data_IF_980346459911
#
_entry.id   IF_980346459911
#
_cell.length_a   1.000
_cell.length_b   1.000
_cell.length_c   1.000
_cell.angle_alpha   90.00
_cell.angle_beta   90.00
_cell.angle_gamma   90.00
#
_symmetry.space_group_name_H-M   'P 1'
#
loop_
_entity.id
_entity.type
_entity.pdbx_description
1 polymer ?
#
# COMPACT_ATOMS: atom_id res chain seq x y z
N UNK A 1 29.54 57.31 3.12
CA UNK A 1 30.76 57.48 2.36
C UNK A 1 30.83 55.97 1.94
N UNK A 2 30.83 54.91 2.72
CA UNK A 2 30.97 53.75 1.97
C UNK A 2 30.12 53.31 1.23
N UNK A 3 28.47 53.74 1.40
CA UNK A 3 27.80 53.40 0.65
C UNK A 3 27.26 54.53 -0.56
N UNK A 4 27.71 55.24 -0.82
CA UNK A 4 27.38 55.85 -1.66
C UNK A 4 28.99 56.31 -2.49
N UNK A 5 30.08 55.66 -2.29
CA UNK A 5 31.24 55.23 -2.55
C UNK A 5 31.05 53.76 -3.52
N UNK A 6 30.34 53.18 -3.27
CA UNK A 6 29.81 51.48 -3.82
C UNK A 6 28.52 52.19 -4.95
N UNK A 7 28.04 53.28 -4.84
CA UNK A 7 26.90 53.26 -5.24
C UNK A 7 27.20 54.39 -6.99
N UNK A 8 28.55 55.00 -6.45
CA UNK A 8 29.50 55.36 -7.68
C UNK A 8 30.10 54.62 -9.06
N UNK A 9 30.08 53.25 -8.50
CA UNK A 9 30.78 52.63 -9.08
C UNK A 9 30.15 52.73 -10.91
N UNK A 10 30.78 52.27 -12.11
CA UNK A 10 29.91 52.67 -13.25
C UNK A 10 29.24 51.54 -13.87
N UNK A 11 30.32 50.44 -13.73
CA UNK A 11 29.83 48.97 -13.91
C UNK A 11 28.73 48.25 -12.78
N UNK A 12 28.09 47.86 -13.46
CA UNK A 12 26.52 47.84 -12.87
C UNK A 12 26.89 46.49 -11.99
N UNK A 13 27.57 45.91 -12.77
CA UNK A 13 28.25 44.16 -12.03
C UNK A 13 28.76 44.94 -10.65
N UNK A 14 30.07 45.62 -10.89
CA UNK A 14 31.09 45.67 -9.62
C UNK A 14 30.33 46.47 -8.84
N UNK A 15 29.39 47.67 -9.01
CA UNK A 15 28.42 48.23 -8.31
C UNK A 15 27.50 47.37 -6.98
N UNK A 16 27.04 46.89 -7.68
CA UNK A 16 25.90 45.45 -7.24
C UNK A 16 26.96 44.70 -5.76
N UNK A 17 28.30 44.00 -6.68
CA UNK A 17 28.59 43.29 -5.70
C UNK A 17 29.70 44.33 -4.47
N UNK A 18 29.71 45.36 -4.37
CA UNK A 18 30.46 46.37 -3.66
C UNK A 18 29.16 47.04 -2.59
N UNK A 19 27.89 47.13 -3.38
CA UNK A 19 26.41 47.48 -2.30
C UNK A 19 26.13 46.20 -1.82
N UNK A 20 26.07 45.13 -1.92
CA UNK A 20 25.38 44.28 -1.22
C UNK A 20 26.84 43.46 -0.19
N UNK A 21 27.96 43.78 -0.74
CA UNK A 21 29.45 43.85 0.42
C UNK A 21 29.07 44.71 2.06
N UNK A 22 28.85 46.00 1.53
CA UNK A 22 28.59 47.32 2.41
C UNK A 22 27.20 46.76 3.16
N UNK A 23 26.07 46.25 2.26
CA UNK A 23 25.02 45.65 3.05
C UNK A 23 25.00 44.58 4.03
N UNK A 24 26.01 43.87 4.35
CA UNK A 24 26.73 42.47 4.65
C UNK A 24 27.39 43.04 5.71
N UNK A 25 27.62 44.20 5.63
CA UNK A 25 28.28 44.75 6.72
C UNK A 25 27.79 44.29 8.09
N UNK A 26 28.08 44.04 9.42
CA UNK A 26 27.78 44.01 10.34
C UNK A 26 27.45 45.27 11.36
N UNK A 27 26.85 46.08 12.25
CA UNK A 27 27.14 46.77 13.14
C UNK A 27 26.14 46.62 14.00
N UNK A 28 26.81 46.37 15.32
CA UNK A 28 26.36 45.84 16.65
C UNK A 28 25.61 44.69 15.93
N UNK A 29 24.73 43.96 16.35
CA UNK A 29 24.30 42.94 16.69
C UNK A 29 23.01 42.78 15.24
N UNK A 30 23.02 43.23 14.20
CA UNK A 30 22.28 43.83 12.75
C UNK A 30 23.40 44.18 11.72
N UNK A 31 22.96 43.93 10.68
CA UNK A 31 23.27 44.21 9.32
C UNK A 31 23.24 45.61 8.97
N UNK A 32 23.91 46.13 7.97
CA UNK A 32 23.50 47.28 7.81
C UNK A 32 22.36 47.44 6.81
N UNK A 33 22.26 46.29 5.70
CA UNK A 33 20.57 46.45 5.39
C UNK A 33 19.74 45.99 6.25
N UNK A 34 19.43 45.64 7.29
CA UNK A 34 18.93 45.44 8.50
C UNK A 34 18.73 47.04 8.94
N UNK A 35 19.23 47.80 9.04
CA UNK A 35 19.58 48.94 9.47
C UNK A 35 19.21 49.83 8.34
N UNK A 36 18.84 49.72 6.95
CA UNK A 36 18.42 50.46 6.08
C UNK A 36 16.68 50.21 6.22
N UNK A 37 16.65 48.77 6.66
CA UNK A 37 15.16 48.34 6.63
C UNK A 37 14.26 48.96 7.42
N UNK A 38 14.97 48.68 8.61
CA UNK A 38 14.70 49.36 9.57
C UNK A 38 14.40 51.07 9.75
N UNK A 39 15.00 51.89 9.37
CA UNK A 39 14.79 53.54 8.86
C UNK A 39 13.86 53.50 8.05
N UNK A 40 13.39 52.20 6.89
CA UNK A 40 12.80 52.48 5.72
C UNK A 40 11.00 52.24 6.27
N UNK A 41 11.08 51.59 7.56
CA UNK A 41 9.76 51.28 8.12
C UNK A 41 9.35 52.24 8.55
N UNK A 42 10.38 52.49 9.60
CA UNK A 42 10.15 53.62 10.34
C UNK A 42 9.91 55.05 9.24
N UNK A 43 9.87 54.75 8.31
CA UNK A 43 9.90 56.32 7.54
C UNK A 43 8.27 56.35 7.14
N UNK A 44 8.14 55.39 6.71
CA UNK A 44 6.79 55.03 6.43
C UNK A 44 5.51 55.82 7.39
N UNK A 45 6.03 55.91 8.61
CA UNK A 45 5.15 56.13 9.62
C UNK A 45 5.22 57.93 9.17
N UNK A 46 4.39 58.47 10.24
CA UNK A 46 4.76 60.15 10.53
C UNK A 46 4.96 60.36 12.05
N UNK A 47 4.94 61.59 12.35
CA UNK A 47 5.45 62.33 13.64
C UNK A 47 4.22 62.19 14.23
N UNK A 48 3.29 62.30 13.79
CA UNK A 48 1.66 62.28 14.36
C UNK A 48 1.30 60.83 15.11
N UNK A 49 2.03 59.79 13.93
CA UNK A 49 1.53 58.28 14.19
C UNK A 49 2.81 58.08 13.47
N UNK A 50 4.25 57.40 14.13
CA UNK A 50 4.33 56.52 14.03
C UNK A 50 4.34 54.93 14.08
N UNK A 51 5.19 54.21 13.42
CA UNK A 51 5.18 52.47 12.99
C UNK A 51 5.83 52.14 14.45
N UNK A 52 4.88 51.62 15.04
CA UNK A 52 5.56 51.12 16.41
C UNK A 52 6.46 50.38 16.01
N UNK A 53 7.58 50.31 17.30
CA UNK A 53 8.93 49.67 17.48
C UNK A 53 9.08 48.03 16.75
N UNK A 54 8.22 47.47 17.60
CA UNK A 54 7.33 46.13 17.69
C UNK A 54 7.23 45.98 16.22
N UNK A 55 6.16 46.73 15.44
CA UNK A 55 5.78 46.02 13.91
C UNK A 55 7.13 46.56 12.80
N UNK A 56 8.24 47.48 13.61
CA UNK A 56 9.47 47.66 12.71
C UNK A 56 10.38 46.63 12.85
N UNK A 57 10.40 45.99 13.92
CA UNK A 57 10.75 44.67 14.16
C UNK A 57 10.76 43.66 13.70
N UNK A 58 9.51 43.37 13.94
CA UNK A 58 8.66 42.31 12.68
C UNK A 58 9.53 42.58 11.40
N UNK A 59 8.77 43.54 11.17
CA UNK A 59 9.46 43.76 9.19
C UNK A 59 10.80 43.84 9.35
N UNK A 60 11.89 44.20 10.04
CA UNK A 60 12.78 43.34 9.71
C UNK A 60 13.36 42.16 9.71
N UNK A 61 12.49 41.14 10.56
CA UNK A 61 12.88 39.75 10.99
C UNK A 61 11.97 39.57 9.25
N UNK A 62 11.05 40.03 9.03
CA UNK A 62 10.21 39.70 8.09
C UNK A 62 11.31 39.03 6.80
N UNK A 63 11.89 40.40 6.59
CA UNK A 63 12.82 40.87 5.49
C UNK A 63 14.13 39.96 5.11
N UNK A 64 14.45 39.39 6.69
CA UNK A 64 15.10 38.54 6.70
C UNK A 64 15.20 37.12 6.32
N UNK A 65 13.98 36.70 7.01
CA UNK A 65 13.20 35.91 6.13
C UNK A 65 13.24 35.60 4.90
N UNK A 66 12.94 36.42 4.04
CA UNK A 66 12.54 36.76 2.83
C UNK A 66 13.97 36.25 2.24
N UNK A 67 14.87 37.04 2.83
CA UNK A 67 16.09 37.17 1.91
C UNK A 67 16.93 36.04 2.26
N UNK A 68 16.98 34.45 3.24
CA UNK A 68 17.62 33.54 3.31
C UNK A 68 16.25 32.33 2.38
N UNK A 69 15.29 32.79 2.73
CA UNK A 69 14.02 32.09 1.53
C UNK A 69 13.49 32.52 0.40
N UNK A 70 11.97 33.28 0.41
CA UNK A 70 12.00 34.07 -0.26
C UNK A 70 10.42 34.64 -0.16
N UNK A 71 10.05 36.18 -0.68
CA UNK A 71 8.78 36.49 -0.27
C UNK A 71 7.21 35.40 -0.11
N UNK A 72 7.67 34.20 -1.24
CA UNK A 72 6.46 33.14 -1.32
C UNK A 72 6.87 32.28 -0.82
N UNK A 73 7.85 31.97 0.03
CA UNK A 73 7.89 30.69 0.85
C UNK A 73 7.26 30.98 1.97
N UNK A 74 6.79 29.38 2.58
CA UNK A 74 6.13 28.85 3.92
C UNK A 74 6.12 29.90 4.86
N UNK A 75 7.68 29.79 5.33
CA UNK A 75 8.20 30.99 6.32
C UNK A 75 8.19 32.14 6.24
N UNK A 76 8.03 32.76 4.77
CA UNK A 76 7.35 34.15 4.96
C UNK A 76 6.42 34.21 4.91
N UNK A 77 5.12 33.63 4.24
CA UNK A 77 3.92 33.60 4.79
C UNK A 77 3.38 32.87 6.33
N UNK A 78 4.46 32.29 7.09
CA UNK A 78 3.98 31.98 8.27
C UNK A 78 4.30 33.06 9.57
N UNK A 79 5.19 33.47 9.01
CA UNK A 79 5.58 34.98 10.38
C UNK A 79 4.66 36.21 9.88
N UNK A 80 4.66 36.30 8.50
CA UNK A 80 2.73 37.44 8.19
C UNK A 80 1.77 36.78 8.86
N UNK A 81 1.21 35.40 8.57
CA UNK A 81 0.47 34.85 9.71
C UNK A 81 -0.11 34.69 10.98
N UNK A 82 1.63 34.60 11.48
CA UNK A 82 1.41 34.33 13.17
C UNK A 82 1.17 35.57 13.26
N UNK A 83 2.24 36.84 12.82
CA UNK A 83 2.12 38.19 13.41
C UNK A 83 0.92 38.92 12.33
N UNK A 84 -0.36 39.57 13.17
CA UNK A 84 -1.30 39.88 12.75
C UNK A 84 -0.93 41.46 12.16
N UNK A 85 -0.31 42.04 13.15
CA UNK A 85 0.15 43.44 13.14
C UNK A 85 1.08 43.93 12.17
N UNK A 86 2.33 42.76 11.71
CA UNK A 86 3.07 42.83 10.49
C UNK A 86 2.02 42.84 9.26
N UNK A 87 1.15 42.04 9.32
CA UNK A 87 0.63 41.48 8.17
C UNK A 87 -0.68 42.52 7.92
N UNK A 88 -0.57 43.92 9.00
CA UNK A 88 -1.62 45.10 8.70
C UNK A 88 -0.60 45.44 8.07
N UNK A 89 0.39 45.90 9.01
CA UNK A 89 1.33 47.17 8.07
C UNK A 89 1.48 46.61 6.54
N UNK A 90 2.05 45.88 6.49
CA UNK A 90 2.26 45.50 5.23
C UNK A 90 1.03 45.42 4.06
N UNK A 91 0.30 45.31 4.30
CA UNK A 91 -1.34 45.34 3.37
C UNK A 91 -1.58 46.75 3.74
N UNK A 92 -1.09 47.68 4.33
CA UNK A 92 -1.88 48.87 4.60
C UNK A 92 -1.48 50.31 3.49
N UNK A 93 -2.25 49.96 2.70
CA UNK A 93 -2.64 50.96 1.25
C UNK A 93 -1.56 52.42 1.63
N UNK A 94 -1.88 53.13 2.79
CA UNK A 94 -1.20 54.70 3.24
C UNK A 94 -0.07 54.52 3.67
N UNK A 95 0.98 53.09 4.17
CA UNK A 95 1.81 53.13 4.11
C UNK A 95 2.76 52.10 2.67
N UNK A 96 2.31 51.68 2.04
CA UNK A 96 2.73 50.91 0.70
C UNK A 96 1.84 51.43 -0.18
N UNK A 97 1.43 52.05 -0.76
CA UNK A 97 0.76 52.25 -1.71
C UNK A 97 0.47 51.15 -3.05
N UNK A 98 1.16 51.06 -4.02
CA UNK A 98 0.73 50.34 -5.21
C UNK A 98 1.57 49.01 -4.65
N UNK A 99 2.38 49.17 -3.70
CA UNK A 99 3.56 48.16 -3.13
C UNK A 99 2.94 47.29 -1.82
N UNK A 100 1.65 47.37 -1.95
CA UNK A 100 0.93 46.66 -0.28
C UNK A 100 1.13 45.08 -0.83
N UNK A 101 1.78 44.27 0.28
CA UNK A 101 0.84 43.16 0.10
C UNK A 101 -0.50 42.92 -0.17
N UNK A 102 -1.00 41.69 -0.79
CA UNK A 102 -1.77 41.28 -0.80
C UNK A 102 -2.48 40.46 -0.06
N UNK A 103 -3.48 39.89 0.58
CA UNK A 103 -3.88 39.17 1.33
C UNK A 103 -3.19 37.57 1.40
N UNK A 104 -3.18 36.71 2.46
CA UNK A 104 -2.63 35.58 2.12
C UNK A 104 -3.22 34.58 1.51
N UNK A 105 -4.57 34.81 1.58
CA UNK A 105 -5.37 34.12 0.93
C UNK A 105 -6.99 34.91 0.74
N UNK A 106 -7.40 35.10 -0.34
CA UNK A 106 -8.87 35.60 -0.06
C UNK A 106 -10.28 34.73 1.14
N UNK A 107 -10.02 33.75 0.82
CA UNK A 107 -10.28 32.51 2.05
C UNK A 107 -10.14 32.43 3.24
N UNK A 108 -10.15 33.08 4.33
CA UNK A 108 -9.90 32.95 5.81
C UNK A 108 -9.81 31.49 6.30
N UNK A 109 -11.74 30.58 5.82
CA UNK A 109 -11.15 29.38 6.35
C UNK A 109 -10.24 28.49 5.89
N UNK A 110 -10.09 28.81 4.61
CA UNK A 110 -8.99 27.97 3.47
C UNK A 110 -7.59 27.70 4.11
N UNK A 111 -6.90 29.28 4.55
CA UNK A 111 -5.62 30.00 4.61
C UNK A 111 -5.63 28.91 6.40
N UNK A 112 -6.60 29.31 7.09
CA UNK A 112 -6.70 28.95 8.44
C UNK A 112 -6.59 27.08 8.63
N UNK A 113 -7.61 26.37 7.92
CA UNK A 113 -7.62 24.97 7.99
C UNK A 113 -6.54 24.10 7.09
N UNK A 114 -6.03 24.60 5.62
CA UNK A 114 -5.61 24.23 4.75
C UNK A 114 -4.08 24.37 4.53
N UNK A 115 -3.96 25.95 4.28
CA UNK A 115 -2.76 26.67 3.59
C UNK A 115 -1.69 26.56 5.07
N UNK A 116 -2.07 26.91 5.97
CA UNK A 116 -1.34 27.25 7.09
C UNK A 116 -0.70 25.93 7.68
N UNK A 117 -1.45 24.62 8.12
CA UNK A 117 -1.15 23.50 8.64
C UNK A 117 -0.33 22.84 7.78
N UNK A 118 -0.32 22.97 6.34
CA UNK A 118 0.16 22.99 5.65
C UNK A 118 2.17 23.46 5.56
N UNK A 119 1.91 24.33 5.60
CA UNK A 119 2.98 25.61 5.67
C UNK A 119 3.87 25.05 6.92
N UNK A 120 3.27 24.92 7.50
CA UNK A 120 3.82 24.27 9.11
C UNK A 120 4.94 23.26 9.19
N UNK A 121 4.22 22.31 8.17
CA UNK A 121 4.75 20.94 7.43
C UNK A 121 6.33 21.49 6.99
N UNK A 122 5.66 21.91 6.08
CA UNK A 122 6.73 22.68 4.89
C UNK A 122 8.03 22.88 5.89
N UNK A 123 8.00 24.13 6.39
CA UNK A 123 8.79 24.36 7.18
C UNK A 123 9.92 23.68 8.42
N UNK A 124 8.70 23.11 9.11
CA UNK A 124 9.14 21.92 10.13
C UNK A 124 9.89 20.81 9.49
N UNK A 125 9.55 20.52 8.28
CA UNK A 125 10.65 19.21 7.85
C UNK A 125 11.41 19.90 6.40
N UNK A 126 11.78 21.14 6.19
CA UNK A 126 12.68 21.53 5.24
C UNK A 126 13.52 20.77 4.86
N UNK A 127 14.31 20.43 5.95
CA UNK A 127 15.50 20.00 5.65
C UNK A 127 15.58 18.81 5.31
N UNK A 128 14.33 17.83 5.94
CA UNK A 128 14.20 16.40 5.58
C UNK A 128 13.40 16.51 3.80
N UNK A 129 12.98 16.85 3.90
CA UNK A 129 12.51 17.47 1.98
C UNK A 129 13.64 17.21 1.35
N UNK A 130 14.68 18.11 1.61
CA UNK A 130 15.98 18.88 0.65
C UNK A 130 16.67 17.02 0.89
N UNK A 131 16.78 16.30 1.86
CA UNK A 131 17.46 15.38 1.95
C UNK A 131 16.44 14.25 1.28
N UNK A 132 15.79 14.10 1.12
CA UNK A 132 14.96 13.39 0.40
C UNK A 132 14.99 13.37 -0.71
N UNK A 133 14.87 14.74 -1.47
CA UNK A 133 14.90 14.85 -3.20
C UNK A 133 16.48 14.62 -3.68
N UNK A 134 17.29 15.09 -2.55
CA UNK A 134 19.02 14.31 -2.66
C UNK A 134 18.92 12.97 -3.43
N UNK A 135 18.27 12.22 -3.09
CA UNK A 135 18.48 10.95 -3.09
C UNK A 135 17.65 10.47 -4.87
N UNK A 136 18.42 10.03 -5.34
CA UNK A 136 17.96 9.66 -6.94
C UNK A 136 16.62 8.82 -6.94
N UNK A 137 16.08 9.51 -8.18
CA UNK A 137 14.81 9.43 -8.13
C UNK A 137 14.40 7.76 -8.65
N UNK A 138 15.44 6.93 -9.06
CA UNK A 138 15.24 5.62 -9.48
C UNK A 138 15.48 4.54 -8.34
N UNK A 139 16.40 5.11 -7.11
CA UNK A 139 16.88 4.80 -5.47
C UNK A 139 15.47 4.58 -4.96
N UNK A 140 14.82 3.56 -5.72
CA UNK A 140 13.52 3.23 -4.86
C UNK A 140 13.41 2.70 -3.62
N UNK A 141 14.46 1.94 -3.27
CA UNK A 141 14.94 1.04 -1.78
C UNK A 141 15.30 2.25 -0.85
N UNK A 142 16.30 3.16 -1.58
CA UNK A 142 16.89 4.17 -0.64
C UNK A 142 15.69 5.23 -0.04
N UNK A 143 14.79 5.77 -0.90
CA UNK A 143 13.71 6.39 -0.32
C UNK A 143 12.90 5.80 0.51
N UNK A 144 12.87 4.75 0.02
CA UNK A 144 11.65 3.52 1.01
C UNK A 144 12.59 4.06 2.65
N UNK A 145 13.68 3.46 2.50
CA UNK A 145 14.53 3.06 3.54
C UNK A 145 14.99 4.79 4.37
N UNK A 146 14.56 5.70 3.93
CA UNK A 146 14.89 7.16 4.59
C UNK A 146 13.50 7.22 4.73
N UNK A 147 12.06 6.92 4.55
CA UNK A 147 10.96 7.52 5.11
C UNK A 147 10.95 6.40 6.34
N UNK A 148 11.23 5.23 6.25
CA UNK A 148 10.79 4.03 7.38
C UNK A 148 11.79 4.73 8.48
N UNK A 149 13.00 5.42 8.10
CA UNK A 149 13.90 5.76 9.63
C UNK A 149 13.21 6.99 9.89
N UNK A 150 12.62 7.92 9.21
CA UNK A 150 11.87 9.14 9.86
C UNK A 150 10.40 9.48 9.43
N UNK A 151 9.81 8.50 10.26
CA UNK A 151 8.78 8.26 10.42
C UNK A 151 7.65 9.31 10.71
N UNK A 152 8.20 10.48 11.45
CA UNK A 152 7.42 11.89 11.58
C UNK A 152 7.35 12.37 10.49
N UNK A 153 8.23 12.46 10.21
CA UNK A 153 8.24 13.04 8.34
C UNK A 153 7.29 12.74 7.34
N UNK A 154 7.40 11.44 7.59
CA UNK A 154 7.05 10.51 6.00
C UNK A 154 5.23 10.38 6.72
N UNK A 155 4.64 10.47 7.59
CA UNK A 155 3.44 10.55 8.25
C UNK A 155 2.90 12.04 8.33
N UNK A 156 3.59 13.26 8.28
CA UNK A 156 3.54 14.46 8.19
C UNK A 156 3.72 14.82 6.29
N UNK A 157 4.07 14.09 5.67
CA UNK A 157 4.34 14.11 4.32
C UNK A 157 3.17 13.60 3.87
N UNK A 158 2.72 13.15 4.46
CA UNK A 158 0.91 12.13 3.47
C UNK A 158 -0.03 13.43 4.39
N UNK A 159 -0.18 14.11 5.47
CA UNK A 159 -0.55 15.09 6.03
C UNK A 159 -1.11 16.24 4.88
N UNK A 160 0.14 16.39 4.45
CA UNK A 160 0.55 17.67 3.88
C UNK A 160 -0.16 17.36 2.12
N UNK A 161 -0.05 16.25 1.76
CA UNK A 161 -0.63 15.78 0.67
C UNK A 161 -2.28 15.76 0.93
N UNK A 162 -2.97 15.38 1.67
CA UNK A 162 -4.34 15.07 2.42
C UNK A 162 -4.59 17.23 1.90
N UNK A 163 -3.73 17.88 2.41
CA UNK A 163 -4.07 19.46 2.64
C UNK A 163 -4.11 20.18 1.21
N UNK A 164 -2.90 19.71 0.17
CA UNK A 164 -3.41 20.02 -1.34
C UNK A 164 -4.88 19.61 -2.05
N UNK A 165 -4.90 18.02 -1.70
CA UNK A 165 -5.95 17.67 -2.48
C UNK A 165 -7.09 18.16 -2.79
N UNK A 166 -7.76 18.25 -3.92
CA UNK A 166 -8.59 18.79 -4.56
C UNK A 166 -9.47 18.19 -5.83
N UNK A 167 -10.08 18.15 -5.63
CA UNK A 167 -11.19 17.71 -7.37
C UNK A 167 -11.16 18.63 -8.25
N UNK A 168 -10.06 18.43 -8.97
CA UNK A 168 -9.95 19.32 -10.36
C UNK A 168 -10.99 19.90 -10.89
N UNK A 169 -12.21 19.68 -10.64
CA UNK A 169 -13.98 19.99 -11.47
C UNK A 169 -14.23 20.75 -11.00
N UNK A 170 -14.57 19.70 -9.63
CA UNK A 170 -15.40 20.94 -8.48
C UNK A 170 -14.87 22.07 -7.86
N UNK A 171 -14.23 21.83 -7.38
CA UNK A 171 -12.77 22.63 -6.72
C UNK A 171 -13.70 22.02 -4.79
N UNK A 172 -13.60 21.28 -4.62
CA UNK A 172 -13.84 20.09 -3.60
C UNK A 172 -12.74 19.92 -2.68
N UNK A 173 -12.21 20.11 -1.71
CA UNK A 173 -10.90 19.98 -1.38
C UNK A 173 -11.28 18.42 -0.24
N UNK A 174 -10.32 18.51 0.10
CA UNK A 174 -10.06 16.86 1.09
C UNK A 174 -10.51 17.04 2.71
N UNK A 175 -11.61 16.41 3.13
CA UNK A 175 -12.37 17.19 4.19
C UNK A 175 -10.88 16.74 5.66
N UNK A 176 -11.10 17.72 5.98
CA UNK A 176 -10.36 18.03 7.33
C UNK A 176 -10.14 16.87 8.41
N UNK A 177 -11.25 16.18 8.88
CA UNK A 177 -11.32 15.37 9.77
C UNK A 177 -11.21 14.00 8.97
N UNK A 178 -10.67 13.80 8.01
CA UNK A 178 -10.12 12.56 7.32
C UNK A 178 -8.93 12.59 6.98
N UNK A 179 -8.07 13.67 7.62
CA UNK A 179 -6.88 13.65 6.86
C UNK A 179 -5.71 12.68 7.63
N UNK A 180 -6.27 12.33 9.15
CA UNK A 180 -5.82 11.56 9.71
C UNK A 180 -5.65 9.74 9.02
N UNK A 181 -6.95 9.91 8.89
CA UNK A 181 -7.62 8.51 7.85
C UNK A 181 -6.40 8.64 6.86
N UNK A 182 -7.02 9.81 5.83
CA UNK A 182 -5.28 9.19 4.66
C UNK A 182 -4.39 9.08 5.06
N UNK A 183 -3.42 9.67 6.09
CA UNK A 183 -2.27 8.93 6.39
C UNK A 183 -2.36 7.81 7.06
N UNK A 184 -3.29 7.18 7.59
CA UNK A 184 -3.30 5.60 8.40
C UNK A 184 -3.82 5.03 6.66
N UNK A 185 -4.59 5.21 6.20
CA UNK A 185 -4.83 4.54 4.58
C UNK A 185 -3.78 4.33 3.67
N UNK A 186 -2.75 5.59 3.87
CA UNK A 186 -1.07 5.15 3.03
C UNK A 186 -0.30 4.32 3.69
N UNK A 187 -0.64 4.20 4.97
CA UNK A 187 0.48 3.41 5.62
C UNK A 187 0.18 2.38 5.92
N UNK A 188 -1.02 1.92 5.18
CA UNK A 188 -1.49 0.21 4.95
C UNK A 188 -0.61 -0.22 3.88
N UNK A 189 -0.03 -1.61 3.66
CA UNK A 189 0.31 -2.01 2.48
C UNK A 189 -0.14 -2.24 1.55
N UNK A 190 0.03 -1.74 0.27
CA UNK A 190 -0.51 -2.11 -0.70
C UNK A 190 -0.77 -3.21 -0.97
N UNK A 191 0.29 -4.47 -1.01
CA UNK A 191 -0.19 -5.77 -1.08
C UNK A 191 -1.21 -6.25 -0.68
N UNK A 192 -2.33 -7.16 -1.13
CA UNK A 192 -3.21 -7.95 -0.72
C UNK A 192 -5.10 -7.03 -0.52
N UNK A 193 -5.30 -6.83 0.91
CA UNK A 193 -6.63 -6.31 0.09
C UNK A 193 -7.38 -5.26 1.58
N UNK A 194 -5.94 -4.82 2.11
CA UNK A 194 -6.10 -3.88 3.38
C UNK A 194 -6.51 -2.89 3.09
N UNK A 195 -5.79 -1.92 1.85
CA UNK A 195 -6.38 -0.72 2.05
C UNK A 195 -7.98 -0.84 0.87
N UNK A 196 -8.62 -1.88 0.38
CA UNK A 196 -10.21 -1.72 -0.14
C UNK A 196 -11.07 -1.71 1.33
N UNK A 197 -10.45 -3.25 2.14
CA UNK A 197 -10.84 -3.21 3.19
C UNK A 197 -11.18 -1.95 3.93
N UNK A 198 -10.14 -1.02 4.00
CA UNK A 198 -9.96 0.31 5.10
C UNK A 198 -10.81 1.28 4.67
N UNK A 199 -11.19 1.41 3.00
CA UNK A 199 -12.53 2.43 2.09
C UNK A 199 -13.69 1.38 2.57
N UNK A 200 -13.92 0.01 2.48
CA UNK A 200 -15.50 -0.40 2.90
C UNK A 200 -15.57 -0.04 4.50
N UNK A 201 -15.08 0.03 5.29
CA UNK A 201 -14.91 -0.03 7.00
C UNK A 201 -15.23 1.32 7.05
N UNK A 202 -14.69 2.11 6.65
CA UNK A 202 -14.58 3.99 6.16
C UNK A 202 -15.42 4.85 5.41
N UNK A 203 -16.80 4.26 5.36
CA UNK A 203 -18.11 4.64 4.29
C UNK A 203 -17.38 6.47 4.13
N UNK A 204 -17.31 7.26 5.20
CA UNK A 204 -17.22 8.38 4.95
C UNK A 204 -15.80 9.05 4.39
N UNK A 205 -14.73 8.39 4.89
CA UNK A 205 -12.84 8.47 4.33
C UNK A 205 -13.25 7.70 2.60
N UNK A 206 -13.91 6.77 2.09
CA UNK A 206 -14.18 6.30 0.84
C UNK A 206 -15.21 7.54 0.18
N UNK A 207 -16.02 8.61 0.54
CA UNK A 207 -16.66 9.06 0.04
C UNK A 207 -15.83 10.07 -0.23
N UNK A 208 -14.94 11.00 0.56
CA UNK A 208 -14.10 11.56 0.27
C UNK A 208 -12.42 11.33 -0.84
N UNK A 209 -12.38 9.85 -0.87
CA UNK A 209 -11.18 9.76 -2.04
C UNK A 209 -11.98 9.20 -2.89
N UNK A 210 -13.20 9.15 -3.03
CA UNK A 210 -14.09 9.30 -4.51
C UNK A 210 -14.09 10.29 -5.19
N UNK A 211 -14.95 11.26 -4.56
CA UNK A 211 -14.94 12.93 -4.97
C UNK A 211 -13.83 13.60 -4.87
N UNK A 212 -12.81 13.86 -4.05
CA UNK A 212 -11.81 14.08 -4.27
C UNK A 212 -10.66 14.20 -4.74
N UNK A 213 -10.59 12.43 -4.28
CA UNK A 213 -9.53 12.04 -5.13
C UNK A 213 -9.00 11.12 -6.19
N UNK A 214 -10.45 11.23 -6.67
CA UNK A 214 -11.05 10.30 -7.99
C UNK A 214 -10.42 8.35 -7.74
N UNK A 215 -10.83 8.06 -6.84
CA UNK A 215 -10.43 6.77 -6.36
C UNK A 215 -11.84 5.88 -6.86
N UNK A 216 -12.04 4.62 -7.20
CA UNK A 216 -12.59 4.15 -7.64
C UNK A 216 -12.78 3.63 -5.87
N UNK A 217 -14.09 3.06 -5.87
CA UNK A 217 -14.67 2.96 -4.65
C UNK A 217 -14.40 0.68 -4.99
N UNK A 218 -14.10 0.15 -3.74
CA UNK A 218 -13.98 -0.98 -3.69
C UNK A 218 -15.18 -1.70 -4.31
N UNK A 219 -16.05 -2.65 -4.97
CA UNK A 219 -16.92 -3.68 -4.42
C UNK A 219 -16.82 -4.07 -3.05
N UNK A 220 -17.87 -3.97 -2.33
CA UNK A 220 -17.41 -4.78 -0.73
C UNK A 220 -17.72 -6.16 -0.63
N UNK A 221 -18.51 -6.55 -1.40
CA UNK A 221 -18.84 -8.24 -1.80
C UNK A 221 -17.65 -8.79 -2.55
N UNK A 222 -16.47 -8.31 -3.03
CA UNK A 222 -15.74 -8.51 -3.48
C UNK A 222 -13.75 -8.21 -2.57
N UNK A 223 -14.23 -8.34 -1.24
CA UNK A 223 -13.25 -7.74 -0.43
C UNK A 223 -13.26 -8.58 0.29
N UNK A 224 -11.92 -9.36 0.23
CA UNK A 224 -12.19 -10.88 1.31
C UNK A 224 -12.04 -10.27 2.76
N UNK A 225 -12.28 -11.53 3.46
CA UNK A 225 -11.87 -11.13 5.11
C UNK A 225 -10.72 -10.78 5.45
N UNK A 226 -10.24 -10.47 6.73
CA UNK A 226 -9.18 -10.06 7.12
C UNK A 226 -8.08 -11.26 7.21
N UNK A 227 -9.06 -12.76 7.08
CA UNK A 227 -7.90 -13.98 7.21
C UNK A 227 -6.85 -14.11 6.04
N UNK A 228 -7.85 -13.25 4.76
CA UNK A 228 -6.54 -13.21 3.50
C UNK A 228 -5.56 -12.71 3.55
N UNK A 229 -5.16 -11.86 4.18
CA UNK A 229 -4.20 -10.75 4.85
C UNK A 229 -3.02 -11.57 6.04
N UNK A 230 -3.90 -11.81 6.69
CA UNK A 230 -3.30 -12.46 8.29
C UNK A 230 -2.76 -13.86 7.09
N UNK A 231 -3.15 -14.53 6.62
CA UNK A 231 -2.11 -15.67 6.13
C UNK A 231 -0.97 -14.74 5.30
N UNK A 232 -1.61 -14.39 4.87
CA UNK A 232 -0.24 -13.90 3.34
C UNK A 232 0.74 -13.54 4.67
N UNK A 233 0.75 -12.45 5.92
CA UNK A 233 1.65 -12.30 7.12
C UNK A 233 2.67 -13.60 7.11
N UNK A 234 1.75 -14.27 7.79
CA UNK A 234 2.08 -15.66 8.58
C UNK A 234 3.41 -16.07 7.29
N UNK A 235 2.88 -16.28 6.28
CA UNK A 235 4.18 -17.00 5.18
C UNK A 235 4.37 -16.18 4.21
N UNK A 236 5.20 -14.51 4.70
CA UNK A 236 4.90 -14.07 3.67
C UNK A 236 6.32 -13.83 2.63
N UNK A 237 7.21 -14.74 3.17
CA UNK A 237 8.29 -15.04 2.11
C UNK A 237 7.90 -16.42 1.38
N UNK A 238 7.27 -17.22 1.49
CA UNK A 238 6.62 -18.57 0.76
C UNK A 238 5.85 -17.79 -0.70
N UNK A 239 4.90 -16.50 0.00
CA UNK A 239 4.03 -15.90 -0.90
C UNK A 239 5.20 -14.98 -1.61
N UNK A 240 5.89 -14.75 -1.07
CA UNK A 240 6.85 -13.46 -2.15
C UNK A 240 7.34 -14.70 -3.27
N UNK A 241 8.39 -15.88 -2.74
CA UNK A 241 8.43 -16.96 -3.26
C UNK A 241 8.17 -17.19 -4.41
N UNK A 242 6.80 -17.56 -4.37
CA UNK A 242 6.05 -18.49 -5.03
C UNK A 242 5.60 -17.12 -6.14
N UNK A 243 4.98 -16.23 -6.05
CA UNK A 243 4.78 -15.03 -6.93
C UNK A 243 6.14 -14.74 -7.88
N UNK A 244 7.41 -14.50 -6.89
CA UNK A 244 8.43 -14.28 -7.66
C UNK A 244 9.38 -14.98 -8.69
N UNK A 245 9.11 -16.29 -8.78
CA UNK A 245 9.45 -17.45 -9.44
C UNK A 245 9.04 -17.43 -11.20
N UNK A 246 7.89 -16.44 -11.44
CA UNK A 246 7.48 -16.16 -12.78
C UNK A 246 7.47 -14.94 -13.08
N UNK A 247 8.27 -13.78 -12.27
CA UNK A 247 8.79 -12.58 -12.62
C UNK A 247 10.09 -12.23 -12.53
N UNK A 248 10.38 -11.79 -13.84
CA UNK A 248 11.76 -11.51 -14.54
C UNK A 248 12.43 -10.34 -13.82
N UNK A 249 12.10 -9.67 -12.77
CA UNK A 249 12.60 -8.46 -11.84
C UNK A 249 12.78 -8.71 -10.44
N UNK A 250 12.41 -10.48 -10.34
CA UNK A 250 12.20 -11.06 -9.03
C UNK A 250 13.50 -11.69 -8.50
N UNK A 251 14.31 -11.45 -7.63
CA UNK A 251 15.57 -12.45 -6.98
C UNK A 251 14.47 -13.95 -7.00
N UNK A 252 13.76 -14.65 -6.95
CA UNK A 252 12.90 -15.28 -6.89
C UNK A 252 12.92 -16.21 -8.56
N UNK A 253 13.43 -15.26 -9.47
CA UNK A 253 12.66 -15.57 -10.75
C UNK A 253 13.65 -16.94 -11.18
N UNK A 254 12.78 -17.90 -11.75
CA UNK A 254 13.08 -19.17 -12.21
C UNK A 254 12.90 -19.37 -13.93
N UNK A 255 13.37 -19.09 -14.61
CA UNK A 255 13.11 -18.64 -16.28
C UNK A 255 12.74 -20.54 -17.12
N UNK A 256 13.34 -21.48 -16.26
CA UNK A 256 12.59 -22.55 -16.75
C UNK A 256 11.03 -23.44 -16.43
N UNK A 257 10.46 -23.52 -17.68
CA UNK A 257 9.33 -23.53 -16.80
C UNK A 257 8.83 -25.00 -15.63
N UNK A 258 9.97 -26.05 -16.13
CA UNK A 258 9.65 -27.14 -15.10
C UNK A 258 10.44 -27.23 -13.91
N UNK A 259 11.31 -26.54 -14.01
CA UNK A 259 12.07 -26.19 -12.97
C UNK A 259 10.93 -24.95 -11.64
N UNK A 260 10.58 -24.10 -12.27
CA UNK A 260 9.51 -23.36 -11.74
C UNK A 260 8.38 -24.35 -10.39
N UNK A 261 7.71 -24.78 -11.69
CA UNK A 261 6.51 -25.89 -11.19
C UNK A 261 7.39 -26.79 -10.26
N UNK A 262 8.40 -26.98 -10.50
CA UNK A 262 9.55 -28.06 -9.79
C UNK A 262 8.96 -27.43 -8.08
N UNK A 263 9.94 -26.23 -8.26
CA UNK A 263 9.91 -24.98 -7.31
C UNK A 263 8.68 -25.04 -6.54
N UNK A 264 7.40 -24.94 -6.83
CA UNK A 264 6.04 -23.93 -7.08
C UNK A 264 5.84 -25.48 -5.93
N UNK A 265 6.01 -26.75 -6.28
CA UNK A 265 5.98 -27.95 -6.05
C UNK A 265 6.14 -28.25 -4.48
N UNK A 266 7.35 -27.99 -4.53
CA UNK A 266 8.51 -28.09 -2.94
C UNK A 266 8.15 -27.35 -2.19
N UNK A 267 7.35 -26.16 -2.25
CA UNK A 267 7.22 -25.04 -1.09
C UNK A 267 5.52 -26.06 -1.13
N UNK A 268 4.58 -26.26 -1.76
CA UNK A 268 3.40 -26.83 -1.26
C UNK A 268 3.51 -28.07 -0.84
N UNK A 269 4.07 -29.01 -1.29
CA UNK A 269 4.43 -30.83 -0.89
C UNK A 269 5.28 -31.33 -0.33
N UNK A 270 5.41 -31.68 0.64
CA UNK A 270 6.74 -32.58 1.39
C UNK A 270 7.11 -33.46 0.24
N UNK A 271 7.89 -34.22 0.56
CA UNK A 271 8.48 -35.45 0.06
C UNK A 271 7.65 -36.41 0.03
N UNK A 272 6.72 -36.82 0.48
CA UNK A 272 5.08 -37.94 0.54
C UNK A 272 4.17 -37.31 -0.16
N UNK A 273 4.27 -36.24 -0.97
CA UNK A 273 3.28 -35.77 -1.79
C UNK A 273 2.58 -35.13 -1.06
N UNK A 274 2.24 -34.70 0.47
CA UNK A 274 1.49 -34.42 1.28
C UNK A 274 1.12 -32.55 1.32
N UNK A 275 0.28 -32.13 1.30
CA UNK A 275 0.45 -30.81 1.59
C UNK A 275 1.06 -30.07 2.81
N UNK A 276 2.36 -29.21 2.85
CA UNK A 276 2.71 -28.72 3.87
C UNK A 276 1.78 -27.66 4.54
N UNK A 277 2.57 -27.06 5.60
CA UNK A 277 1.42 -26.19 6.47
C UNK A 277 1.23 -24.68 5.66
N UNK A 278 2.24 -24.47 4.77
CA UNK A 278 2.08 -23.01 3.79
C UNK A 278 1.13 -23.90 2.95
N UNK A 279 1.07 -24.67 2.19
CA UNK A 279 0.55 -25.16 1.09
C UNK A 279 -1.02 -24.87 1.50
N UNK A 280 -1.14 -26.15 2.66
CA UNK A 280 -2.65 -25.47 2.94
C UNK A 280 -3.10 -24.38 3.44
N UNK A 281 -2.15 -22.93 3.96
CA UNK A 281 -2.50 -22.04 4.17
C UNK A 281 -2.66 -21.04 2.95
N UNK A 282 -1.98 -21.54 1.88
CA UNK A 282 -2.27 -21.01 0.38
C UNK A 282 -3.55 -21.44 -0.14
N UNK A 283 -3.84 -22.92 -0.20
CA UNK A 283 -5.53 -23.17 0.07
C UNK A 283 -6.32 -22.37 0.37
N UNK A 284 -5.91 -22.14 1.94
CA UNK A 284 -7.07 -21.46 2.66
C UNK A 284 -7.38 -20.24 2.06
N UNK A 285 -6.72 -19.29 1.99
CA UNK A 285 -5.80 -17.77 1.29
C UNK A 285 -7.03 -17.81 -0.16
N UNK A 286 -7.03 -18.81 -0.29
CA UNK A 286 -7.59 -18.96 -2.22
C UNK A 286 -8.99 -19.11 -1.83
N UNK A 287 -9.24 -19.74 -1.04
CA UNK A 287 -10.86 -19.63 -0.48
C UNK A 287 -11.41 -18.64 -0.54
N UNK A 288 -10.43 -17.53 0.86
CA UNK A 288 -10.74 -16.84 1.19
C UNK A 288 -11.12 -15.40 -0.08
N UNK A 289 -10.04 -15.40 -1.32
CA UNK A 289 -9.68 -14.45 -2.05
C UNK A 289 -11.15 -15.05 -3.40
N UNK A 290 -11.55 -16.07 -3.29
CA UNK A 290 -12.41 -16.48 -4.23
C UNK A 290 -13.90 -16.25 -3.28
N UNK A 291 -14.00 -15.38 -2.17
CA UNK A 291 -15.60 -14.71 -1.56
C UNK A 291 -16.06 -16.40 -0.71
N UNK A 292 -15.49 -17.48 -0.94
CA UNK A 292 -15.77 -18.31 -0.24
C UNK A 292 -16.55 -18.44 1.60
N UNK A 293 -17.65 -18.38 1.98
CA UNK A 293 -18.19 -18.22 3.48
C UNK A 293 -17.41 -18.70 4.18
N UNK A 294 -17.30 -18.14 5.36
CA UNK A 294 -15.93 -18.39 6.04
C UNK A 294 -16.33 -19.88 7.05
N UNK A 295 -17.75 -19.95 7.22
CA UNK A 295 -18.19 -21.82 7.56
C UNK A 295 -17.85 -22.54 6.64
N UNK A 296 -17.71 -21.86 5.60
CA UNK A 296 -17.22 -23.44 4.34
C UNK A 296 -15.52 -23.49 3.93
N UNK A 297 -15.09 -22.68 4.64
CA UNK A 297 -13.08 -22.72 4.47
C UNK A 297 -12.60 -23.73 4.45
N UNK A 298 -12.79 -24.01 6.05
CA UNK A 298 -12.25 -25.54 6.12
C UNK A 298 -12.63 -26.68 5.09
N UNK A 299 -14.24 -26.41 4.94
CA UNK A 299 -14.51 -27.53 4.01
C UNK A 299 -13.77 -27.30 2.38
N UNK A 300 -13.56 -26.05 2.28
CA UNK A 300 -13.17 -25.94 1.15
C UNK A 300 -11.20 -26.05 1.04
N UNK A 301 -10.67 -25.69 2.03
CA UNK A 301 -9.14 -26.58 2.29
C UNK A 301 -9.26 -27.77 2.19
N UNK A 302 -10.57 -28.37 3.03
CA UNK A 302 -10.28 -29.81 2.82
C UNK A 302 -10.29 -30.71 1.49
N UNK A 303 -11.55 -29.92 0.88
CA UNK A 303 -11.15 -30.89 -0.41
C UNK A 303 -10.25 -30.47 -1.25
N UNK A 304 -9.61 -29.35 -1.35
CA UNK A 304 -8.31 -29.04 -2.09
C UNK A 304 -7.29 -29.79 -1.83
N UNK A 305 -7.25 -29.85 -0.45
CA UNK A 305 -6.24 -30.75 -0.09
C UNK A 305 -6.30 -32.16 -0.58
N UNK A 306 -7.79 -33.00 -0.36
CA UNK A 306 -7.54 -34.30 -1.21
C UNK A 306 -7.23 -34.20 -2.88
N UNK A 307 -7.67 -33.34 -3.53
CA UNK A 307 -7.30 -33.10 -4.69
C UNK A 307 -5.91 -33.03 -5.11
N UNK A 308 -5.42 -32.14 -4.14
CA UNK A 308 -3.71 -31.81 -4.55
C UNK A 308 -2.66 -33.29 -3.95
N UNK A 309 -2.81 -33.36 -3.01
CA UNK A 309 -2.52 -34.83 -2.61
C UNK A 309 -2.92 -36.25 -3.67
N UNK A 310 -4.08 -36.46 -3.47
CA UNK A 310 -4.38 -36.96 -5.19
C UNK A 310 -4.45 -38.39 -4.36
N UNK A 311 -4.98 -39.31 -5.31
CA UNK A 311 -4.77 -40.65 -4.99
C UNK A 311 -3.00 -41.22 -4.63
N UNK A 312 -3.37 -42.14 -3.54
CA UNK A 312 -1.68 -42.63 -2.83
C UNK A 312 -0.95 -43.37 -3.96
N UNK A 313 0.35 -43.22 -4.39
CA UNK A 313 0.94 -44.03 -5.30
C UNK A 313 1.28 -45.22 -5.14
N UNK A 314 0.90 -45.40 -4.05
CA UNK A 314 0.80 -47.00 -3.65
C UNK A 314 -0.53 -47.54 -3.90
N UNK A 315 -1.68 -46.57 -4.27
CA UNK A 315 -2.78 -47.52 -3.53
C UNK A 315 -3.13 -48.90 -4.71
N UNK A 316 -2.81 -48.65 -5.98
CA UNK A 316 -3.02 -49.65 -6.82
C UNK A 316 -2.50 -51.02 -5.76
N UNK A 317 -1.65 -51.03 -5.46
CA UNK A 317 -0.67 -51.95 -5.12
C UNK A 317 -1.09 -52.84 -4.18
N UNK A 318 -1.42 -52.22 -3.23
CA UNK A 318 -1.83 -51.38 -2.03
C UNK A 318 -3.64 -52.33 -1.96
N UNK A 319 -4.52 -52.00 -2.65
CA UNK A 319 -6.03 -52.11 -3.02
C UNK A 319 -6.20 -52.80 -4.01
N UNK A 320 -5.28 -53.18 -4.89
CA UNK A 320 -5.70 -54.07 -5.89
C UNK A 320 -6.51 -53.24 -7.02
N UNK A 321 -6.82 -52.61 -6.97
CA UNK A 321 -7.79 -51.27 -7.57
C UNK A 321 -7.28 -50.07 -7.72
N UNK A 322 -7.52 -49.49 -9.26
CA UNK A 322 -7.19 -47.67 -9.59
C UNK A 322 -8.40 -47.02 -8.60
N UNK A 323 -9.47 -47.40 -8.23
CA UNK A 323 -10.79 -47.14 -8.17
C UNK A 323 -10.40 -46.39 -7.07
N UNK A 324 -10.34 -44.67 -6.84
CA UNK A 324 -10.59 -43.88 -5.51
C UNK A 324 -11.85 -42.60 -5.19
N UNK A 325 -12.16 -42.72 -4.23
CA UNK A 325 -13.91 -41.99 -3.98
C UNK A 325 -13.35 -40.84 -3.07
N UNK A 326 -12.07 -40.81 -2.30
CA UNK A 326 -12.13 -40.31 -1.41
C UNK A 326 -12.91 -38.38 -1.18
N UNK A 327 -12.58 -37.82 -2.59
CA UNK A 327 -13.12 -35.99 -3.17
C UNK A 327 -14.55 -36.70 -3.02
N UNK A 328 -15.25 -37.74 -3.85
CA UNK A 328 -16.50 -38.14 -3.92
C UNK A 328 -16.89 -38.29 -2.41
N UNK A 329 -16.65 -38.82 -1.71
CA UNK A 329 -17.00 -38.85 -0.15
C UNK A 329 -16.99 -37.78 0.84
N UNK A 330 -16.19 -37.02 0.21
CA UNK A 330 -15.84 -35.68 0.96
C UNK A 330 -16.84 -34.64 0.73
N UNK A 331 -17.52 -34.67 -0.69
CA UNK A 331 -18.51 -33.88 -1.14
C UNK A 331 -19.98 -34.27 -0.63
N UNK A 332 -20.39 -35.55 -0.39
CA UNK A 332 -21.31 -36.23 0.32
C UNK A 332 -21.39 -35.87 1.76
N UNK A 333 -20.08 -35.80 2.03
CA UNK A 333 -19.74 -36.02 4.00
C UNK A 333 -20.28 -34.24 4.11
N UNK A 334 -19.97 -33.23 3.49
CA UNK A 334 -19.70 -31.97 3.06
C UNK A 334 -21.08 -31.74 2.55
N UNK A 335 -22.42 -31.79 2.37
CA UNK A 335 -23.12 -31.09 1.26
C UNK A 335 -23.49 -29.89 1.19
N UNK A 336 -23.36 -29.22 2.03
CA UNK A 336 -23.30 -27.44 1.88
C UNK A 336 -22.81 -26.82 1.82
N UNK A 337 -21.11 -27.18 1.58
CA UNK A 337 -20.11 -26.91 1.11
C UNK A 337 -20.55 -27.03 -0.64
N UNK A 338 -20.54 -28.32 -1.42
CA UNK A 338 -20.85 -28.46 -1.82
C UNK A 338 -21.74 -27.86 -3.11
N UNK A 339 -22.99 -27.84 -2.42
CA UNK A 339 -24.31 -26.74 -2.74
C UNK A 339 -23.66 -25.13 -3.10
N UNK A 340 -23.29 -24.73 -2.01
CA UNK A 340 -23.22 -23.03 -1.66
C UNK A 340 -22.12 -22.76 -2.15
N UNK A 341 -20.70 -23.47 -2.20
CA UNK A 341 -19.74 -23.58 -3.05
C UNK A 341 -19.24 -23.94 -4.21
N UNK A 342 -18.97 -24.89 -4.05
CA UNK A 342 -18.45 -26.16 -4.86
C UNK A 342 -19.78 -25.65 -6.35
N UNK A 343 -20.30 -25.48 -6.58
CA UNK A 343 -21.75 -25.87 -7.54
C UNK A 343 -22.04 -24.30 -7.55
N UNK A 344 -22.38 -23.45 -6.79
CA UNK A 344 -23.10 -22.32 -7.23
C UNK A 344 -22.36 -21.21 -6.69
N UNK A 345 -21.25 -21.00 -5.89
CA UNK A 345 -20.28 -19.92 -5.85
C UNK A 345 -19.26 -20.13 -7.01
N UNK A 346 -18.46 -21.56 -7.36
CA UNK A 346 -17.32 -21.64 -8.11
C UNK A 346 -17.98 -22.36 -9.35
N UNK A 347 -19.49 -22.10 -9.87
CA UNK A 347 -19.92 -23.02 -10.78
C UNK A 347 -19.87 -23.79 -10.89
N UNK A 348 -19.14 -25.22 -11.04
CA UNK A 348 -18.86 -26.19 -10.99
C UNK A 348 -19.95 -27.19 -11.50
N UNK A 349 -19.67 -28.11 -12.45
CA UNK A 349 -21.01 -28.68 -12.79
C UNK A 349 -21.49 -29.78 -11.79
N UNK A 350 -22.48 -30.51 -11.95
CA UNK A 350 -23.81 -31.14 -10.60
C UNK A 350 -22.62 -32.41 -10.57
N UNK A 351 -22.47 -33.15 -9.63
CA UNK A 351 -21.66 -34.68 -9.47
C UNK A 351 -22.69 -35.72 -9.64
N UNK A 352 -22.66 -36.78 -9.80
CA UNK A 352 -23.53 -37.98 -9.90
C UNK A 352 -23.66 -38.93 -8.95
N UNK A 353 -23.72 -38.62 -7.67
CA UNK A 353 -23.68 -39.47 -6.31
C UNK A 353 -23.74 -40.91 -6.50
N UNK A 354 -25.07 -41.07 -7.76
CA UNK A 354 -25.48 -41.91 -7.51
C UNK A 354 -24.93 -43.81 -8.00
N UNK A 355 -23.55 -43.15 -8.56
CA UNK A 355 -21.99 -43.62 -8.91
C UNK A 355 -21.09 -43.67 -8.08
N UNK A 356 -21.22 -42.85 -7.29
CA UNK A 356 -20.43 -43.29 -5.68
C UNK A 356 -20.71 -44.44 -4.83
N UNK A 357 -20.09 -45.27 -4.83
CA UNK A 357 -20.55 -46.65 -3.44
C UNK A 357 -20.40 -45.75 -1.85
N UNK A 358 -20.63 -46.19 -0.99
CA UNK A 358 -20.76 -46.14 0.06
C UNK A 358 -19.24 -46.48 0.93
N UNK A 359 -18.68 -45.62 1.56
CA UNK A 359 -17.66 -46.32 2.26
C UNK A 359 -17.29 -47.76 2.78
N UNK A 360 -18.36 -48.30 3.11
CA UNK A 360 -18.78 -49.89 3.63
C UNK A 360 -18.71 -50.05 2.54
N UNK A 361 -19.20 -49.77 1.44
CA UNK A 361 -19.47 -51.08 0.46
C UNK A 361 -18.28 -51.03 -0.39
N UNK A 362 -17.51 -50.27 -0.72
CA UNK A 362 -16.28 -49.83 -1.48
C UNK A 362 -15.32 -50.97 -0.33
N UNK A 363 -15.45 -50.58 1.19
CA UNK A 363 -14.39 -51.72 1.87
C UNK A 363 -14.53 -52.80 1.70
N UNK A 364 -15.77 -53.51 1.43
CA UNK A 364 -16.58 -54.92 1.36
C UNK A 364 -15.45 -55.18 -0.09
N UNK A 365 -15.43 -54.27 -1.04
CA UNK A 365 -15.13 -54.36 -2.51
C UNK A 365 -13.41 -54.35 -2.26
N UNK A 366 -12.79 -54.01 -1.48
CA UNK A 366 -11.57 -54.13 -1.36
C UNK A 366 -10.98 -55.39 -0.50
N UNK A 367 -11.69 -55.70 0.68
CA UNK A 367 -11.60 -56.93 1.09
C UNK A 367 -11.72 -58.36 0.00
N UNK A 368 -12.03 -58.10 -0.68
CA UNK A 368 -12.85 -59.22 -1.84
C UNK A 368 -11.84 -59.02 -2.98
N UNK A 369 -10.76 -58.25 -2.94
CA UNK A 369 -9.98 -57.58 -3.78
C UNK A 369 -8.42 -58.74 -3.23
N UNK A 370 -8.70 -58.01 -2.08
CA UNK A 370 -7.12 -58.52 -1.42
C UNK A 370 -7.50 -59.64 -0.52
N UNK A 371 -8.40 -61.06 -1.06
CA UNK A 371 -8.61 -62.12 -0.92
C UNK A 371 -7.97 -63.39 -2.06
N UNK A 372 -6.91 -63.57 -2.00
CA UNK A 372 -6.12 -64.50 -2.95
C UNK A 372 -7.24 -65.47 -3.14
N UNK A 373 -7.38 -65.01 -5.05
CA UNK A 373 -8.81 -65.69 -5.47
C UNK A 373 -7.96 -67.29 -5.40
N UNK A 374 -8.09 -68.38 -4.48
CA UNK A 374 -7.63 -69.39 -4.28
C UNK A 374 -8.69 -70.64 -5.14
N UNK A 375 -10.13 -69.75 -5.80
CA UNK A 375 -11.07 -69.98 -6.37
C UNK A 375 -10.30 -69.79 -7.73
N UNK A 376 -9.97 -68.83 -8.53
CA UNK A 376 -9.84 -69.08 -9.62
C UNK A 376 -8.91 -69.62 -10.29
N UNK A 377 -7.87 -69.44 -9.45
CA UNK A 377 -6.47 -70.56 -9.86
C UNK A 377 -6.54 -71.74 -10.05
N UNK A 378 -7.50 -72.65 -9.21
CA UNK A 378 -7.75 -73.64 -8.77
C UNK A 378 -8.49 -74.45 -9.93
N UNK A 379 -9.74 -73.74 -10.02
CA UNK A 379 -10.30 -74.22 -11.37
C UNK A 379 -10.34 -73.49 -12.79
N UNK A 380 -9.20 -72.63 -12.83
CA UNK A 380 -8.58 -72.65 -13.87
C UNK A 380 -7.23 -73.60 -14.46
N UNK A 381 -6.77 -74.06 -13.47
CA UNK A 381 -6.12 -75.05 -13.47
C UNK A 381 -6.64 -76.48 -13.47
N UNK A 382 -7.45 -76.58 -12.90
CA UNK A 382 -8.27 -78.24 -13.26
C UNK A 382 -9.09 -78.16 -14.36
N UNK A 383 -9.66 -76.88 -14.89
CA UNK A 383 -10.13 -77.00 -16.40
C UNK A 383 -9.10 -77.21 -17.83
N UNK A 384 -7.28 -76.22 -17.32
CA UNK A 384 -6.53 -76.50 -18.63
C UNK A 384 -6.25 -78.05 -17.84
N UNK A 385 -6.06 -78.41 -16.93
CA UNK A 385 -5.53 -80.49 -16.73
C UNK A 385 -6.78 -81.37 -17.26
N UNK A 386 -7.83 -81.50 -17.12
CA UNK A 386 -9.14 -82.06 -17.64
C UNK A 386 -9.32 -81.97 -19.32
N UNK A 387 -8.86 -81.03 -19.49
CA UNK A 387 -9.37 -80.13 -21.58
C UNK A 387 -7.96 -80.91 -21.98
N UNK A 388 -7.06 -80.63 -21.64
CA UNK A 388 -5.53 -81.71 -22.07
C UNK A 388 -6.01 -82.78 -21.63
N UNK A 389 -6.38 -83.64 -20.54
CA UNK A 389 -6.58 -85.18 -20.78
C UNK A 389 -7.73 -85.39 -21.78
N UNK A 390 -8.53 -84.48 -21.94
CA UNK A 390 -9.55 -84.93 -22.99
C UNK A 390 -9.13 -84.92 -24.60
N UNK A 391 -8.09 -84.45 -24.68
CA UNK A 391 -8.22 -84.18 -26.12
C UNK A 391 -6.93 -85.52 -26.52
N UNK A 392 -6.05 -86.15 -25.23
CA UNK A 392 -5.01 -87.29 -25.50
C UNK A 392 -5.92 -88.52 -25.48
N UNK A 393 -7.42 -88.69 -24.99
CA UNK A 393 -8.48 -89.78 -25.20
C UNK A 393 -9.02 -89.58 -26.72
N UNK A 394 -9.28 -88.75 -27.26
CA UNK A 394 -9.81 -88.84 -28.97
C UNK A 394 -8.56 -89.08 -30.15
#
# INVERSE_FOLDING_TARGET
VQLEEAQDIPIKADRDVAVDAVRATQVGDETFLDIERRVAAMGKGTREMPIPDDVVNAYVSHMQIVDETSGNSAEAKLNRYDDPDLNEYLMNEDYHGDQKAEPLDEDKEYLDNYLVPRWRIDVKYAAEDAAYDALPEDDREGRVAYLARNEAYRLDRRRREAYELSNKVTGDRFPIDQIDKYVEYYELEVKGFRQERFLVNNPGFADAMHRVAGIDLPNPAKVPSVEYDTIYEEHRTEFNSLEGFSDNESPFYIEDIVQREAARNALRFNAEGKYTEFGLSEIRRNGYGAMVPEKHTDSYSGYYQIIGEGKPENWKLDTGTDLWFEDDWFMIEHMDFYREVYRDLLGNEKWDFTKVPTKEVFDKYLTYLAEPHQFAQKEYIYFRTEEARRIDDL
#
